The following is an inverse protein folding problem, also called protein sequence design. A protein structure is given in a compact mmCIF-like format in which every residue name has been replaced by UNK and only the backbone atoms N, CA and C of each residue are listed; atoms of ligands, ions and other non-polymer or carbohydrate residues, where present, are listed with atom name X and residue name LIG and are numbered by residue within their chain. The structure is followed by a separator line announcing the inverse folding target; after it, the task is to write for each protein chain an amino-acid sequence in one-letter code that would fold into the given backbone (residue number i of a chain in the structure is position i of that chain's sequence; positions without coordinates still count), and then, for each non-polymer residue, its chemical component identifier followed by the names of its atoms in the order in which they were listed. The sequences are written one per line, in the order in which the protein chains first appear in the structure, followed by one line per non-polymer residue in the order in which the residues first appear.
data_IF_431617649353
#
_entry.id   IF_431617649353
#
_cell.length_a   1.000
_cell.length_b   1.000
_cell.length_c   1.000
_cell.angle_alpha   90.00
_cell.angle_beta   90.00
_cell.angle_gamma   90.00
#
_symmetry.space_group_name_H-M   'P 1'
#
loop_
_entity.id
_entity.type
_entity.pdbx_description
1 polymer ?
#
# COMPACT_ATOMS: atom_id res chain seq x y z
N UNK A 1 -4.37 25.32 -33.25
CA UNK A 1 -3.78 25.49 -32.07
C UNK A 1 -3.78 24.16 -31.42
N UNK A 2 -2.15 23.35 -30.93
CA UNK A 2 -2.40 21.87 -30.47
C UNK A 2 -1.91 22.34 -29.22
N UNK A 3 -2.85 21.39 -28.23
CA UNK A 3 -2.76 21.72 -27.02
C UNK A 3 -0.94 21.30 -26.72
N UNK A 4 -0.40 21.90 -25.80
CA UNK A 4 1.02 22.19 -25.29
C UNK A 4 0.79 20.54 -24.02
N UNK A 5 0.96 19.49 -24.72
CA UNK A 5 1.46 18.28 -23.59
C UNK A 5 2.22 18.82 -22.32
N UNK A 6 1.68 18.94 -21.12
CA UNK A 6 2.32 19.26 -20.03
C UNK A 6 2.93 18.17 -19.74
N UNK A 7 4.07 18.07 -20.21
CA UNK A 7 5.67 17.20 -19.46
C UNK A 7 5.50 17.11 -17.61
N UNK A 8 4.69 16.49 -17.24
CA UNK A 8 5.08 16.35 -15.53
C UNK A 8 6.36 15.50 -15.34
N UNK A 9 7.48 16.37 -15.32
CA UNK A 9 8.59 15.86 -15.05
C UNK A 9 8.43 15.30 -13.66
N UNK A 10 8.30 13.39 -14.12
CA UNK A 10 8.45 12.58 -13.08
C UNK A 10 9.51 12.78 -11.36
N UNK A 11 9.25 13.53 -10.46
CA UNK A 11 10.25 13.95 -9.68
C UNK A 11 11.30 13.03 -9.11
N UNK A 12 12.53 13.12 -9.62
CA UNK A 12 13.63 12.33 -9.24
C UNK A 12 13.60 11.93 -8.25
N UNK A 13 12.93 11.17 -7.21
CA UNK A 13 13.68 10.60 -6.43
C UNK A 13 13.47 8.98 -6.25
N UNK A 14 14.35 8.45 -6.33
CA UNK A 14 14.49 7.22 -5.72
C UNK A 14 13.79 6.52 -4.48
N UNK A 15 12.86 7.90 -4.57
CA UNK A 15 11.84 7.25 -3.33
C UNK A 15 10.70 6.09 -3.53
N UNK A 16 10.87 5.12 -2.23
CA UNK A 16 10.28 4.14 -2.62
C UNK A 16 8.20 5.07 -2.12
N UNK A 17 7.26 4.18 -2.99
CA UNK A 17 6.09 4.83 -2.56
C UNK A 17 5.52 4.07 -1.53
N UNK A 18 4.66 4.02 -1.10
CA UNK A 18 4.23 3.66 0.78
C UNK A 18 2.37 3.46 0.46
N UNK A 19 1.96 2.27 0.61
CA UNK A 19 0.65 2.00 0.89
C UNK A 19 0.06 1.61 1.90
N UNK A 20 -1.18 1.61 2.08
CA UNK A 20 -2.03 0.65 3.25
C UNK A 20 -2.98 0.19 2.29
N UNK A 21 -3.82 -1.11 2.14
CA UNK A 21 -4.55 -1.45 1.60
C UNK A 21 -5.36 -2.52 2.27
N UNK A 22 -6.75 -2.36 2.35
CA UNK A 22 -7.36 -3.67 2.74
C UNK A 22 -7.33 -4.30 2.61
N UNK A 23 -7.39 -6.15 3.33
CA UNK A 23 -6.79 -7.06 3.26
C UNK A 23 -8.26 -7.73 2.51
N UNK A 24 -7.27 -8.38 1.53
CA UNK A 24 -8.40 -8.63 0.50
C UNK A 24 -9.60 -10.22 0.90
N UNK A 25 -8.80 -10.61 2.35
CA UNK A 25 -9.70 -11.74 2.62
C UNK A 25 -10.32 -10.83 3.96
N UNK A 26 -10.00 -10.07 4.57
CA UNK A 26 -10.21 -9.19 5.80
C UNK A 26 -10.55 -7.65 5.41
N UNK A 27 -11.75 -7.24 4.74
CA UNK A 27 -11.45 -5.71 4.60
C UNK A 27 -11.08 -4.85 6.05
N UNK A 28 -11.47 -5.45 7.21
CA UNK A 28 -11.52 -4.73 8.32
C UNK A 28 -9.68 -4.76 8.97
N UNK A 29 -8.64 -5.30 8.35
CA UNK A 29 -7.76 -5.24 8.56
C UNK A 29 -7.08 -4.81 7.55
N UNK A 30 -5.50 -3.38 7.84
CA UNK A 30 -4.99 -3.03 7.15
C UNK A 30 -3.83 -3.52 6.70
N UNK A 31 -3.35 -3.63 5.81
CA UNK A 31 -1.81 -3.69 4.99
C UNK A 31 -1.42 -3.01 4.43
N UNK A 32 0.66 -3.02 4.93
CA UNK A 32 0.82 -2.04 4.53
C UNK A 32 2.15 -2.27 3.91
N UNK A 33 2.59 -1.21 2.71
CA UNK A 33 3.80 -1.88 1.44
C UNK A 33 4.22 -0.96 1.13
N UNK A 34 5.65 -1.24 1.10
CA UNK A 34 6.58 -0.21 -0.12
C UNK A 34 6.59 -0.78 -1.87
N UNK A 35 6.93 0.38 -2.26
CA UNK A 35 6.89 -0.01 -3.74
C UNK A 35 8.62 0.65 -3.90
N UNK A 36 9.30 -0.83 -4.46
CA UNK A 36 10.83 -0.16 -4.72
C UNK A 36 11.48 -0.72 -6.25
N UNK A 37 11.51 -0.09 -7.19
CA UNK A 37 12.00 -0.20 -7.91
C UNK A 37 10.86 -1.25 -8.84
N UNK A 38 9.55 -1.01 -8.50
CA UNK A 38 8.45 -1.31 -9.29
C UNK A 38 7.81 -2.77 -8.67
N UNK A 39 8.29 -3.34 -7.85
CA UNK A 39 7.74 -4.59 -7.18
C UNK A 39 7.18 -3.95 -5.57
N UNK A 40 6.01 -4.47 -5.27
CA UNK A 40 5.44 -4.17 -3.35
C UNK A 40 6.18 -4.92 -2.89
N UNK A 41 6.25 -4.68 -1.77
CA UNK A 41 6.84 -5.67 -0.49
C UNK A 41 6.28 -5.05 0.39
N UNK A 42 5.80 -5.70 1.72
CA UNK A 42 5.36 -5.38 2.92
C UNK A 42 6.39 -4.20 3.58
N UNK A 43 5.65 -3.57 4.24
CA UNK A 43 6.14 -2.81 5.16
C UNK A 43 5.76 -2.73 6.53
N UNK A 44 6.10 -2.52 7.99
CA UNK A 44 7.61 -3.01 7.79
C UNK A 44 8.14 -3.74 7.15
N UNK A 45 9.62 -3.93 7.20
CA UNK A 45 10.33 -4.38 6.64
C UNK A 45 10.35 -6.20 7.94
N UNK A 46 9.79 -7.29 7.04
CA UNK A 46 9.44 -9.01 7.69
C UNK A 46 8.25 -9.05 7.98
N UNK A 47 7.30 -7.64 7.95
CA UNK A 47 5.96 -7.81 8.18
C UNK A 47 5.52 -8.98 7.26
N UNK A 48 4.28 -9.97 8.00
CA UNK A 48 3.85 -10.34 7.25
C UNK A 48 2.22 -10.45 6.91
N UNK A 49 1.17 -10.43 6.20
CA UNK A 49 0.16 -9.79 5.76
C UNK A 49 -0.44 -11.49 4.76
N UNK A 50 -1.55 -11.41 4.64
CA UNK A 50 -2.33 -12.41 3.90
C UNK A 50 -2.33 -14.02 4.47
N UNK A 51 -2.59 -15.08 3.73
CA UNK A 51 -2.37 -16.12 3.80
C UNK A 51 -0.96 -16.78 4.49
N UNK A 52 -0.94 -17.62 5.60
CA UNK A 52 0.46 -17.90 6.01
C UNK A 52 0.24 -19.46 6.14
N UNK A 53 0.90 -20.40 5.19
CA UNK A 53 1.25 -21.53 5.53
C UNK A 53 2.03 -22.52 7.05
N UNK A 54 1.74 -22.76 7.93
CA UNK A 54 2.24 -23.26 8.82
C UNK A 54 2.07 -24.65 8.73
N UNK A 55 3.33 -25.34 9.37
CA UNK A 55 3.77 -26.54 9.11
C UNK A 55 2.70 -27.81 9.80
N UNK A 56 2.02 -27.21 10.94
CA UNK A 56 0.51 -28.24 11.07
C UNK A 56 -0.34 -27.92 10.06
N UNK A 57 -0.14 -26.94 8.88
CA UNK A 57 -1.25 -27.49 8.35
C UNK A 57 -1.11 -28.46 6.91
N UNK A 58 0.25 -28.81 6.74
CA UNK A 58 0.32 -30.26 6.26
C UNK A 58 -0.17 -30.97 6.01
N UNK A 59 -0.64 -32.22 5.60
CA UNK A 59 -1.31 -33.43 5.57
C UNK A 59 -0.37 -34.18 6.46
N UNK A 60 -0.26 -35.02 7.28
CA UNK A 60 0.38 -35.83 7.43
C UNK A 60 0.49 -37.22 7.02
N UNK A 61 1.95 -37.21 7.45
CA UNK A 61 2.66 -38.19 6.10
C UNK A 61 3.21 -37.37 5.10
N UNK A 62 2.64 -36.45 4.49
CA UNK A 62 3.60 -35.68 3.40
C UNK A 62 4.84 -35.40 3.11
N UNK A 63 5.91 -36.44 2.75
CA UNK A 63 7.14 -36.03 2.40
C UNK A 63 7.55 -35.79 0.93
N UNK A 64 9.11 -35.37 1.39
CA UNK A 64 9.83 -35.39 -0.10
C UNK A 64 9.25 -34.40 -1.47
N UNK A 65 9.56 -34.93 -2.35
CA UNK A 65 8.24 -34.23 -3.53
C UNK A 65 6.84 -33.61 -3.68
N UNK A 66 6.30 -35.02 -3.00
CA UNK A 66 4.65 -34.90 -2.54
C UNK A 66 4.28 -33.07 -1.78
N UNK A 67 5.35 -33.39 -1.08
CA UNK A 67 5.39 -32.08 0.00
C UNK A 67 5.33 -30.80 -0.75
N UNK A 68 6.71 -30.87 -1.18
CA UNK A 68 6.84 -29.88 -2.07
C UNK A 68 5.61 -29.26 -3.54
N UNK A 69 5.07 -30.14 -3.97
CA UNK A 69 3.56 -30.21 -4.91
C UNK A 69 3.07 -29.54 -4.05
N UNK A 70 2.93 -30.23 -3.11
CA UNK A 70 1.59 -29.56 -2.18
C UNK A 70 1.74 -28.25 -1.62
N UNK A 71 2.64 -28.12 -1.10
CA UNK A 71 3.07 -26.08 -0.78
C UNK A 71 3.05 -25.72 -1.99
N UNK A 72 3.21 -26.09 -3.46
CA UNK A 72 3.24 -25.40 -4.28
C UNK A 72 2.25 -24.55 -4.71
N UNK A 73 1.62 -25.98 -4.81
CA UNK A 73 -0.48 -25.35 -5.30
C UNK A 73 -1.31 -25.27 -4.32
N UNK A 74 -0.93 -24.98 -2.99
CA UNK A 74 -1.42 -24.17 -2.02
C UNK A 74 -0.51 -22.81 -1.90
N UNK A 75 0.24 -22.02 -2.60
CA UNK A 75 0.28 -20.79 -2.69
C UNK A 75 0.04 -20.43 -3.66
N UNK A 76 -0.39 -21.10 -4.67
CA UNK A 76 -0.84 -20.80 -6.03
C UNK A 76 -2.11 -20.42 -5.75
N UNK A 77 -2.97 -21.51 -4.78
CA UNK A 77 -4.45 -21.23 -4.59
C UNK A 77 -4.61 -19.72 -3.55
N UNK A 78 -3.98 -19.64 -2.75
CA UNK A 78 -4.13 -18.92 -1.78
C UNK A 78 -3.33 -17.37 -1.65
N UNK A 79 -1.96 -17.88 -1.66
CA UNK A 79 -0.66 -16.55 -1.51
C UNK A 79 -0.84 -15.38 -3.02
N UNK A 80 -0.61 -16.64 -4.11
CA UNK A 80 -0.66 -15.79 -5.65
C UNK A 80 -1.62 -14.87 -5.89
N UNK A 81 -3.18 -15.40 -5.44
CA UNK A 81 -4.42 -14.03 -5.80
C UNK A 81 -4.11 -13.18 -4.83
N UNK A 82 -3.82 -13.76 -3.26
CA UNK A 82 -3.93 -12.51 -2.50
C UNK A 82 -3.03 -11.81 -3.04
N UNK A 83 -1.59 -11.58 -2.91
CA UNK A 83 -0.41 -10.61 -3.52
C UNK A 83 -1.02 -9.90 -4.93
N UNK A 84 -1.81 -10.58 -5.96
CA UNK A 84 -2.28 -9.95 -7.15
C UNK A 84 -2.91 -9.15 -7.02
N UNK A 85 -4.49 -9.54 -5.98
CA UNK A 85 -5.52 -8.36 -5.57
C UNK A 85 -4.97 -7.18 -4.74
N UNK A 86 -3.92 -7.43 -3.73
CA UNK A 86 -3.13 -6.03 -3.24
C UNK A 86 -2.50 -5.54 -4.47
N UNK A 87 -1.99 -5.97 -5.46
CA UNK A 87 -0.94 -5.10 -6.52
C UNK A 87 -2.32 -4.40 -7.27
N UNK A 88 -3.24 -5.35 -7.56
CA UNK A 88 -4.72 -4.35 -8.67
C UNK A 88 -5.13 -3.21 -7.78
N UNK A 89 -5.08 -3.69 -6.12
CA UNK A 89 -5.65 -2.43 -5.48
C UNK A 89 -4.58 -0.77 -5.82
N UNK A 90 -3.57 -1.55 -5.72
CA UNK A 90 -2.73 -0.34 -5.33
C UNK A 90 -2.87 0.51 -6.60
N UNK A 91 -2.61 -0.16 -7.60
CA UNK A 91 -2.34 -0.03 -9.09
C UNK A 91 -3.80 0.74 -9.63
N UNK A 92 -4.89 0.06 -9.29
CA UNK A 92 -6.38 0.87 -9.83
C UNK A 92 -6.32 2.28 -8.74
N UNK A 93 -5.96 2.09 -7.51
CA UNK A 93 -6.41 3.62 -6.91
C UNK A 93 -4.65 3.70 -5.90
N UNK A 94 -3.41 4.11 -6.17
CA UNK A 94 -2.58 4.62 -5.88
C UNK A 94 -2.62 5.77 -4.77
N UNK A 95 -3.16 7.13 -5.59
CA UNK A 95 -2.99 8.06 -4.55
C UNK A 95 -3.97 7.55 -3.45
N UNK A 96 -5.34 6.92 -3.06
CA UNK A 96 -5.93 7.04 -2.20
C UNK A 96 -5.22 5.81 -1.42
N UNK A 97 -4.89 4.70 -1.89
CA UNK A 97 -4.00 3.78 -1.01
C UNK A 97 -2.64 4.58 -0.42
N UNK A 98 -1.47 5.63 -1.14
CA UNK A 98 -0.62 6.38 -0.35
C UNK A 98 -1.46 7.51 0.74
N UNK A 99 -2.31 7.70 0.35
CA UNK A 99 -2.97 8.92 1.44
C UNK A 99 -3.59 7.81 2.54
N UNK A 100 -4.34 6.82 2.48
CA UNK A 100 -4.52 6.18 3.60
C UNK A 100 -3.40 5.54 4.48
N UNK A 101 -2.15 5.36 3.80
CA UNK A 101 -0.62 4.99 4.15
C UNK A 101 -0.50 6.05 5.21
N UNK A 102 -0.49 7.73 4.92
CA UNK A 102 -0.24 8.33 5.58
C UNK A 102 -1.22 8.94 6.90
N UNK A 103 -2.41 9.06 6.49
CA UNK A 103 -3.49 8.50 7.68
C UNK A 103 -3.22 7.79 8.73
N UNK A 104 -2.94 6.48 8.37
CA UNK A 104 -3.13 5.51 9.31
C UNK A 104 -1.37 5.06 10.07
N UNK A 105 -0.65 6.01 9.33
CA UNK A 105 1.04 5.70 10.01
C UNK A 105 1.44 6.85 10.54
N UNK A 106 0.91 8.27 10.62
CA UNK A 106 1.21 9.50 10.43
C UNK A 106 2.69 9.88 9.83
N UNK A 107 3.09 9.28 8.91
CA UNK A 107 4.19 9.04 8.22
C UNK A 107 3.94 9.37 6.45
N UNK A 108 5.17 9.97 5.66
CA UNK A 108 5.40 10.62 4.82
C UNK A 108 5.10 9.52 3.65
N UNK A 109 4.09 9.21 3.04
CA UNK A 109 3.73 8.23 1.65
C UNK A 109 4.40 8.22 1.01
N UNK A 110 5.45 9.04 0.53
CA UNK A 110 6.49 9.33 -0.30
C UNK A 110 7.90 8.78 0.17
N UNK A 111 8.27 8.51 1.20
CA UNK A 111 9.54 8.90 2.04
C UNK A 111 9.56 7.84 3.49
N UNK A 112 8.02 7.44 4.31
CA UNK A 112 8.33 6.65 4.98
C UNK A 112 8.38 7.64 6.11
N UNK A 113 9.05 8.91 6.31
CA UNK A 113 9.48 9.59 7.30
C UNK A 113 8.00 10.40 8.56
N UNK A 114 8.38 10.26 10.17
CA UNK A 114 7.56 10.38 10.58
C UNK A 114 6.88 12.15 9.93
N UNK A 115 5.79 12.52 9.96
CA UNK A 115 5.20 13.51 9.80
C UNK A 115 4.80 14.33 11.09
N UNK A 116 5.87 15.60 11.42
CA UNK A 116 5.48 16.33 12.63
C UNK A 116 4.72 17.54 12.18
N UNK A 117 4.89 18.67 11.21
CA UNK A 117 3.53 19.06 11.11
C UNK A 117 2.61 19.55 10.93
N UNK A 118 1.27 19.92 11.05
CA UNK A 118 0.03 19.79 10.64
C UNK A 118 -0.46 20.02 9.22
N UNK A 119 0.33 20.90 8.41
CA UNK A 119 0.04 20.81 7.06
C UNK A 119 0.86 19.41 6.32
N UNK A 120 1.91 18.92 6.65
CA UNK A 120 2.17 17.89 6.23
C UNK A 120 1.24 16.37 6.55
N UNK A 121 0.56 16.43 8.08
CA UNK A 121 -0.16 15.47 8.08
C UNK A 121 -1.58 15.68 7.48
N UNK A 122 -1.73 16.50 7.42
CA UNK A 122 -3.46 17.09 6.49
C UNK A 122 -2.78 16.48 4.77
N UNK A 123 -2.22 16.91 4.34
CA UNK A 123 -1.34 16.45 2.92
C UNK A 123 -0.65 14.49 3.18
N UNK A 124 -0.50 14.40 4.24
CA UNK A 124 0.06 13.00 4.15
C UNK A 124 1.62 13.03 3.77
N UNK A 125 2.74 13.75 3.21
CA UNK A 125 3.46 14.17 2.77
C UNK A 125 4.03 15.14 3.23
N UNK A 126 5.71 14.98 3.74
CA UNK A 126 6.33 15.68 4.15
C UNK A 126 6.94 16.59 3.34
N UNK A 127 7.40 18.26 4.33
CA UNK A 127 7.97 19.17 3.56
C UNK A 127 8.98 19.01 2.18
N UNK A 128 9.56 18.18 2.85
CA UNK A 128 11.00 17.92 1.26
C UNK A 128 9.92 17.66 0.12
N UNK A 129 9.32 16.25 0.18
CA UNK A 129 8.85 15.55 -0.52
C UNK A 129 7.31 16.12 -1.59
N UNK A 130 6.80 17.12 -1.01
CA UNK A 130 5.97 17.90 -1.78
C UNK A 130 6.82 19.39 -2.01
N UNK A 131 7.84 19.12 -2.06
CA UNK A 131 8.50 20.68 -2.19
C UNK A 131 8.41 20.15 -4.35
N UNK A 132 7.64 21.47 -4.87
CA UNK A 132 7.55 21.64 -6.18
C UNK A 132 6.03 20.91 -6.95
N UNK A 133 5.48 20.46 -6.10
CA UNK A 133 3.91 19.68 -6.28
C UNK A 133 3.11 20.41 -6.40
N UNK A 134 2.43 21.00 -7.76
CA UNK A 134 1.11 21.76 -7.92
C UNK A 134 0.18 21.44 -7.10
N UNK A 135 0.03 23.02 -6.52
CA UNK A 135 -1.61 22.92 -5.72
C UNK A 135 -2.79 22.20 -6.03
N UNK A 136 -2.74 21.70 -7.12
CA UNK A 136 -4.36 21.04 -7.69
C UNK A 136 -3.97 19.53 -6.94
N UNK A 137 -2.82 18.71 -7.30
CA UNK A 137 -1.96 17.87 -6.58
C UNK A 137 -2.15 17.74 -4.60
N UNK A 138 -1.59 18.89 -4.45
CA UNK A 138 -1.89 18.58 -2.70
C UNK A 138 -3.17 18.84 -2.94
N UNK A 139 -4.53 19.61 -3.58
CA UNK A 139 -5.80 19.35 -3.28
C UNK A 139 -6.04 17.74 -3.22
N UNK A 140 -5.96 17.48 -4.04
CA UNK A 140 -6.65 15.66 -4.53
C UNK A 140 -6.15 14.82 -3.06
N UNK A 141 -4.67 15.60 -2.70
CA UNK A 141 -3.94 14.73 -1.58
C UNK A 141 -5.28 14.72 -0.19
N UNK A 142 -5.51 15.84 -0.57
CA UNK A 142 -6.37 16.19 0.97
C UNK A 142 -7.51 15.56 0.88
N UNK A 143 -8.15 15.93 -0.58
CA UNK A 143 -9.51 15.05 -0.48
C UNK A 143 -9.24 13.52 -0.30
N UNK A 144 -8.55 12.86 -0.71
CA UNK A 144 -8.00 11.40 -0.23
C UNK A 144 -7.52 11.07 0.91
N UNK A 145 -7.32 11.75 1.86
CA UNK A 145 -7.09 11.69 3.06
C UNK A 145 -8.77 11.69 3.80
N UNK A 146 -9.01 12.68 3.60
CA UNK A 146 -10.43 12.81 4.18
C UNK A 146 -11.20 11.88 3.81
N UNK A 147 -11.02 11.33 2.70
CA UNK A 147 -11.96 10.34 2.32
C UNK A 147 -11.41 8.80 3.17
N UNK A 148 -9.95 8.69 3.64
CA UNK A 148 -9.34 7.54 4.14
C UNK A 148 -9.59 7.67 5.61
N UNK A 149 -9.81 9.32 6.57
CA UNK A 149 -10.52 9.36 7.60
C UNK A 149 -11.97 8.79 8.02
N UNK A 150 -13.23 8.89 6.49
CA UNK A 150 -14.06 8.72 6.82
C UNK A 150 -14.74 7.64 6.92
N UNK A 151 -13.67 6.84 5.95
CA UNK A 151 -14.14 5.21 5.37
C UNK A 151 -13.28 4.63 7.25
N UNK A 152 -12.32 5.05 7.63
CA UNK A 152 -11.89 4.59 9.03
C UNK A 152 -12.61 4.61 9.90
N UNK A 153 -13.82 5.74 10.08
CA UNK A 153 -14.68 6.21 11.36
C UNK A 153 -15.75 5.19 11.10
N UNK A 154 -16.45 4.95 9.85
CA UNK A 154 -17.13 4.21 9.54
C UNK A 154 -17.22 2.47 9.82
N UNK A 155 -15.98 2.31 10.14
CA UNK A 155 -15.56 1.02 10.01
C UNK A 155 -15.59 0.57 11.63
N UNK A 156 -15.31 1.65 12.45
CA UNK A 156 -15.44 1.54 13.69
C UNK A 156 -16.36 2.10 14.30
N UNK A 157 -17.39 2.33 13.58
CA UNK A 157 -19.25 2.30 14.06
C UNK A 157 -19.86 1.33 14.22
N UNK A 158 -20.17 -0.15 13.69
CA UNK A 158 -19.94 -0.56 12.51
C UNK A 158 -19.90 -2.28 13.06
#
# INVERSE_FOLDING_TARGET
MKPAATHQKAAKGDGADYFAVPDPTNPRQITYWRRTSGRLKPWPAKARYGPVLYRTDLPEGLKGQAQQEWIIRWHRQHTFPWHEAIRAAVDSDPTGCAARFAAFTTRCCQCGKQLHDPTSKTYGVGPDCRDGWPDAVLALMVEAVGRAHAAAAALEAA
#
